data_IF_082244126208
#
_entry.id   IF_082244126208
#
_cell.length_a   1.000
_cell.length_b   1.000
_cell.length_c   1.000
_cell.angle_alpha   90.00
_cell.angle_beta   90.00
_cell.angle_gamma   90.00
#
_symmetry.space_group_name_H-M   'P 1'
#
loop_
_entity.id
_entity.type
_entity.pdbx_description
1 polymer ?
#
# COMPACT_ATOMS: atom_id res chain seq x y z
N UNK A 1 -12.58 24.47 11.49
CA UNK A 1 -11.59 24.11 11.51
C UNK A 1 -11.24 24.05 10.20
N UNK A 2 -9.34 24.21 10.72
CA UNK A 2 -9.03 23.96 9.59
C UNK A 2 -8.31 22.61 9.41
N UNK A 3 -8.56 21.77 8.21
CA UNK A 3 -8.23 20.67 7.94
C UNK A 3 -7.05 20.76 6.82
N UNK A 4 -6.10 20.07 6.74
CA UNK A 4 -5.29 19.57 6.07
C UNK A 4 -5.49 18.35 5.26
N UNK A 5 -5.70 18.13 4.15
CA UNK A 5 -6.09 17.04 3.48
C UNK A 5 -4.93 16.39 2.86
N UNK A 6 -4.34 15.33 3.32
CA UNK A 6 -2.91 14.61 2.72
C UNK A 6 -3.66 13.40 1.86
N UNK A 7 -2.34 13.47 0.46
CA UNK A 7 -2.58 12.44 0.01
C UNK A 7 -1.30 12.17 -0.95
N UNK A 8 -1.30 11.22 -1.74
CA UNK A 8 -0.31 11.48 -2.93
C UNK A 8 -0.88 11.04 -4.39
N UNK A 9 -0.46 12.23 -4.81
CA UNK A 9 -1.27 12.39 -6.44
C UNK A 9 -0.90 11.56 -7.58
N UNK A 10 -1.67 10.87 -7.96
CA UNK A 10 -1.42 10.20 -9.36
C UNK A 10 -0.91 10.74 -10.39
N UNK A 11 0.36 11.43 -10.98
CA UNK A 11 0.52 12.21 -12.21
C UNK A 11 0.39 11.72 -13.25
N UNK A 12 -1.13 11.89 -14.11
CA UNK A 12 -1.41 11.58 -15.32
C UNK A 12 -0.01 12.10 -16.18
N UNK A 13 0.34 11.00 -16.96
CA UNK A 13 1.78 10.73 -17.81
C UNK A 13 1.31 11.86 -18.77
N UNK A 14 1.81 13.24 -18.51
CA UNK A 14 1.87 14.50 -19.44
C UNK A 14 2.08 14.34 -20.58
N UNK A 15 3.28 13.46 -21.28
CA UNK A 15 3.00 12.78 -22.74
C UNK A 15 2.78 11.85 -23.62
N UNK A 16 2.22 11.50 -24.36
CA UNK A 16 1.03 10.38 -25.39
C UNK A 16 2.34 9.97 -25.68
N UNK A 17 3.25 9.91 -26.14
CA UNK A 17 4.72 9.70 -26.40
C UNK A 17 5.84 8.97 -25.63
N UNK A 18 6.01 8.89 -24.47
CA UNK A 18 6.15 8.13 -23.93
C UNK A 18 5.98 7.44 -22.39
N UNK A 19 5.74 6.60 -21.84
CA UNK A 19 5.40 5.71 -20.86
C UNK A 19 6.54 6.42 -19.75
N UNK A 20 6.27 6.81 -18.54
CA UNK A 20 7.64 7.56 -17.58
C UNK A 20 8.06 5.97 -17.72
N UNK A 21 9.56 5.77 -17.68
CA UNK A 21 10.08 4.34 -17.83
C UNK A 21 10.14 4.02 -16.59
N UNK A 22 9.17 2.68 -16.42
CA UNK A 22 8.91 2.12 -14.97
C UNK A 22 10.18 1.92 -14.26
N UNK A 23 10.53 1.82 -13.47
CA UNK A 23 11.91 0.91 -12.65
C UNK A 23 11.61 -0.63 -12.98
N UNK A 24 12.95 -0.99 -13.59
CA UNK A 24 12.56 -2.72 -13.16
C UNK A 24 12.35 -3.11 -12.25
N UNK A 25 11.24 -4.24 -13.02
CA UNK A 25 10.68 -4.72 -11.31
C UNK A 25 9.17 -4.27 -11.33
N UNK A 26 8.28 -3.42 -11.98
CA UNK A 26 7.31 -3.05 -11.84
C UNK A 26 6.45 -3.33 -12.92
N UNK A 27 5.02 -4.06 -12.91
CA UNK A 27 3.96 -4.21 -13.93
C UNK A 27 3.05 -3.20 -14.39
N UNK A 28 3.13 -1.68 -14.12
CA UNK A 28 2.42 -0.96 -14.89
C UNK A 28 1.66 -0.01 -13.50
N UNK A 29 1.60 -1.03 -12.18
CA UNK A 29 1.24 -0.81 -10.77
C UNK A 29 1.66 0.25 -9.91
N UNK A 30 2.79 0.40 -10.21
CA UNK A 30 3.41 1.40 -9.05
C UNK A 30 2.77 2.58 -8.14
N UNK A 31 2.20 2.93 -9.22
CA UNK A 31 0.77 4.29 -8.37
C UNK A 31 -0.17 3.85 -7.95
N UNK A 32 -0.31 2.12 -8.63
CA UNK A 32 -2.27 1.87 -7.88
C UNK A 32 -2.84 2.58 -6.73
N UNK A 33 -2.14 2.86 -5.49
CA UNK A 33 -2.51 2.58 -4.51
C UNK A 33 -3.14 4.50 -4.92
N UNK A 34 -2.12 5.50 -4.96
CA UNK A 34 -2.17 6.82 -5.74
C UNK A 34 -3.61 7.34 -6.23
N UNK A 35 -4.13 8.67 -5.58
CA UNK A 35 -5.38 9.14 -6.43
C UNK A 35 -4.95 10.13 -7.38
N UNK A 36 -6.00 10.14 -8.24
CA UNK A 36 -6.09 10.67 -9.21
C UNK A 36 -6.60 12.25 -8.84
N UNK A 37 -6.44 13.55 -9.46
CA UNK A 37 -6.89 14.45 -8.95
C UNK A 37 -8.26 15.02 -8.83
N UNK A 38 -9.09 13.94 -9.78
CA UNK A 38 -10.71 13.83 -9.40
C UNK A 38 -10.90 13.43 -8.20
N UNK A 39 -10.49 12.45 -7.69
CA UNK A 39 -10.77 11.65 -6.70
C UNK A 39 -10.48 12.77 -5.14
N UNK A 40 -9.47 13.11 -5.52
CA UNK A 40 -8.87 14.60 -3.98
C UNK A 40 -9.85 15.42 -4.40
N UNK A 41 -9.85 16.26 -5.45
CA UNK A 41 -11.30 17.26 -5.52
C UNK A 41 -12.33 17.04 -4.93
N UNK A 42 -12.66 15.81 -5.45
CA UNK A 42 -14.08 15.26 -4.70
C UNK A 42 -14.22 15.42 -3.48
N UNK A 43 -12.86 15.56 -2.63
CA UNK A 43 -12.76 14.83 -1.03
C UNK A 43 -12.72 16.09 -0.72
N UNK A 44 -11.58 16.97 -0.81
CA UNK A 44 -11.89 18.41 -0.54
C UNK A 44 -13.13 19.55 -0.74
N UNK A 45 -13.70 19.10 -1.46
CA UNK A 45 -15.31 19.61 -1.95
C UNK A 45 -16.40 19.23 -1.05
N UNK A 46 -15.67 17.45 -0.86
CA UNK A 46 -16.90 17.22 0.91
C UNK A 46 -16.47 18.38 2.08
N UNK A 47 -15.79 17.88 2.48
CA UNK A 47 -14.32 18.59 3.41
C UNK A 47 -15.18 20.49 3.70
N UNK A 48 -14.54 21.00 2.61
CA UNK A 48 -14.97 22.32 2.24
C UNK A 48 -16.52 22.72 2.34
N UNK A 49 -17.18 22.00 2.43
CA UNK A 49 -18.68 22.55 2.89
C UNK A 49 -19.04 22.63 3.95
N UNK A 50 -18.13 22.86 5.22
CA UNK A 50 -18.02 22.73 6.20
C UNK A 50 -16.71 23.08 7.22
N UNK A 51 -15.31 23.29 6.56
CA UNK A 51 -14.26 23.36 6.99
C UNK A 51 -13.64 24.26 5.85
N UNK A 52 -12.24 25.12 6.31
CA UNK A 52 -11.38 25.38 5.53
C UNK A 52 -10.39 23.88 5.01
N UNK A 53 -9.86 23.66 4.18
CA UNK A 53 -9.36 22.66 3.66
C UNK A 53 -7.90 23.59 2.82
N UNK A 54 -6.65 22.61 3.12
CA UNK A 54 -5.36 22.76 2.28
C UNK A 54 -5.19 21.44 2.04
N UNK A 55 -4.77 21.48 0.66
CA UNK A 55 -4.21 20.36 -0.10
C UNK A 55 -2.50 20.48 0.31
N UNK A 56 -2.47 18.83 0.84
CA UNK A 56 -0.88 18.91 1.45
C UNK A 56 -0.47 17.40 0.40
N UNK A 57 0.34 17.45 -0.82
CA UNK A 57 0.88 16.31 -1.12
C UNK A 57 1.37 15.39 -0.05
N UNK A 58 1.74 14.27 0.07
CA UNK A 58 2.81 13.55 0.67
C UNK A 58 3.79 13.22 -0.03
N UNK A 59 4.57 14.38 -0.02
CA UNK A 59 6.09 14.27 -0.50
C UNK A 59 7.59 14.51 0.45
N UNK A 60 8.52 14.86 0.29
CA UNK A 60 9.32 15.45 1.27
C UNK A 60 9.28 16.55 1.87
N UNK A 61 8.32 17.55 1.29
CA UNK A 61 8.38 18.84 2.10
C UNK A 61 7.16 18.71 3.00
N UNK A 62 6.11 17.53 3.08
CA UNK A 62 5.24 17.66 3.62
C UNK A 62 5.28 17.75 5.11
N UNK A 63 6.42 17.72 5.61
CA UNK A 63 6.33 17.84 7.16
C UNK A 63 6.81 19.23 7.67
N UNK A 64 7.21 19.95 6.12
CA UNK A 64 7.80 21.78 6.48
C UNK A 64 6.21 22.31 5.96
N UNK A 65 5.00 22.11 4.78
CA UNK A 65 4.16 22.76 4.66
C UNK A 65 2.79 22.14 5.99
N UNK A 66 2.96 21.15 6.55
CA UNK A 66 2.46 20.58 7.73
C UNK A 66 2.40 21.64 9.03
N UNK A 67 3.65 21.81 9.28
CA UNK A 67 4.28 22.44 10.44
C UNK A 67 3.60 23.89 10.28
N UNK A 68 3.77 24.42 8.94
CA UNK A 68 3.89 26.16 8.23
C UNK A 68 2.22 26.03 8.43
N UNK A 69 1.09 25.11 8.24
CA UNK A 69 0.10 25.53 8.15
C UNK A 69 -0.92 25.18 9.64
N UNK A 70 0.02 24.52 10.56
CA UNK A 70 -0.76 23.99 11.95
C UNK A 70 -2.24 23.53 11.92
N UNK A 71 -2.48 22.67 11.04
CA UNK A 71 -3.74 22.35 11.50
C UNK A 71 -4.60 21.95 12.05
N UNK A 72 -6.17 22.48 12.12
CA UNK A 72 -6.94 21.69 13.73
C UNK A 72 -6.73 20.09 13.48
N UNK A 73 -7.04 19.62 11.93
CA UNK A 73 -6.73 18.16 12.06
C UNK A 73 -6.00 18.35 10.72
N UNK A 74 -5.40 16.54 10.76
CA UNK A 74 -5.29 16.06 9.45
C UNK A 74 -6.07 15.10 8.87
N UNK A 75 -6.68 14.99 7.39
CA UNK A 75 -7.44 13.77 6.75
C UNK A 75 -6.22 12.94 5.87
N UNK A 76 -6.06 12.11 6.68
CA UNK A 76 -5.11 11.13 5.74
C UNK A 76 -5.77 10.63 4.86
N UNK A 77 -5.01 10.11 3.43
CA UNK A 77 -5.37 9.67 2.75
C UNK A 77 -3.98 8.83 1.71
N UNK A 78 -3.32 8.99 2.40
CA UNK A 78 -1.88 8.91 1.24
C UNK A 78 -1.45 7.91 1.81
N UNK A 79 -1.26 6.70 0.58
CA UNK A 79 -0.40 5.62 0.75
C UNK A 79 0.90 5.60 0.89
N UNK A 80 2.05 6.42 0.41
CA UNK A 80 3.40 6.51 0.54
C UNK A 80 3.96 5.90 -0.94
N UNK A 81 4.96 5.97 -0.87
CA UNK A 81 5.44 5.43 -1.92
C UNK A 81 6.64 4.04 -1.59
N UNK A 82 7.50 4.21 -1.06
CA UNK A 82 8.99 3.74 -1.00
C UNK A 82 8.93 3.32 0.76
N UNK A 83 9.31 2.11 0.83
CA UNK A 83 9.60 1.04 2.22
C UNK A 83 8.78 0.48 2.51
N UNK A 84 9.20 -0.71 3.37
CA UNK A 84 7.92 -1.76 3.97
C UNK A 84 6.86 -1.32 4.71
N UNK A 85 7.07 0.24 5.31
CA UNK A 85 6.05 0.81 6.00
C UNK A 85 5.71 2.11 5.62
N UNK A 86 5.45 2.02 4.31
CA UNK A 86 5.57 3.69 3.53
C UNK A 86 3.84 4.54 4.49
N UNK A 87 2.84 3.10 4.19
CA UNK A 87 1.84 3.72 4.68
C UNK A 87 2.07 4.40 6.54
N UNK A 88 2.63 3.84 6.84
CA UNK A 88 3.19 4.93 8.36
C UNK A 88 4.01 6.05 8.19
N UNK A 89 4.12 6.24 7.23
CA UNK A 89 5.46 7.93 7.48
C UNK A 89 4.66 8.74 7.79
N UNK A 90 3.48 8.83 7.09
CA UNK A 90 2.56 10.44 7.27
C UNK A 90 1.82 10.21 8.33
N UNK A 91 1.71 9.22 9.36
CA UNK A 91 1.08 9.04 10.48
C UNK A 91 2.11 9.56 11.43
N UNK A 92 3.63 8.90 10.98
CA UNK A 92 4.37 9.28 12.37
C UNK A 92 4.65 10.50 12.15
N UNK A 93 4.81 11.40 10.90
CA UNK A 93 4.86 12.51 10.66
C UNK A 93 4.01 13.50 11.51
N UNK A 94 2.66 13.24 11.62
CA UNK A 94 1.74 13.86 12.38
C UNK A 94 1.45 13.56 13.85
N UNK A 95 1.66 12.57 14.30
CA UNK A 95 2.55 12.18 15.83
C UNK A 95 3.69 12.90 16.36
N UNK A 96 4.49 13.31 15.53
CA UNK A 96 5.68 13.83 16.06
C UNK A 96 5.50 15.30 15.70
N UNK A 97 4.29 16.04 15.29
CA UNK A 97 3.82 17.34 15.54
C UNK A 97 2.44 17.48 16.08
N UNK A 98 2.39 16.34 16.35
CA UNK A 98 0.97 15.95 17.95
C UNK A 98 0.25 16.77 17.01
N UNK A 99 -0.23 16.76 15.94
CA UNK A 99 -1.20 16.85 14.90
C UNK A 99 -2.47 15.99 15.24
N UNK A 100 -3.82 16.09 15.25
CA UNK A 100 -4.79 15.12 14.89
C UNK A 100 -5.23 14.80 13.76
N UNK A 101 -5.52 13.82 13.48
CA UNK A 101 -5.53 12.79 11.52
C UNK A 101 -6.38 11.61 12.35
N UNK A 102 -6.93 11.49 10.75
CA UNK A 102 -7.64 10.21 10.67
C UNK A 102 -7.20 9.23 9.85
N UNK A 103 -7.82 8.07 10.23
CA UNK A 103 -6.72 6.50 10.17
C UNK A 103 -6.80 6.01 11.22
N UNK A 104 -5.64 5.19 11.00
CA UNK A 104 -4.95 4.01 11.93
C UNK A 104 -3.37 4.55 12.41
N UNK A 105 -3.17 4.59 14.17
CA UNK A 105 -1.67 4.63 14.24
C UNK A 105 -0.59 3.70 13.36
N UNK A 106 0.70 4.89 13.66
CA UNK A 106 1.87 4.47 12.52
C UNK A 106 2.27 2.83 12.49
N UNK A 107 2.14 1.86 14.30
CA UNK A 107 2.08 1.04 13.84
C UNK A 107 1.58 -0.07 13.44
N UNK A 108 -0.39 0.48 13.65
CA UNK A 108 -1.13 -0.54 13.11
C UNK A 108 -0.89 -0.58 11.45
N UNK A 109 -0.72 0.56 10.85
CA UNK A 109 -0.48 0.73 9.43
C UNK A 109 0.75 -0.05 9.07
N UNK A 110 1.95 -0.13 9.91
CA UNK A 110 3.16 -0.78 9.30
C UNK A 110 2.98 -2.50 9.60
N UNK A 111 1.99 -2.81 10.50
CA UNK A 111 1.89 -4.25 10.28
C UNK A 111 0.65 -4.77 9.31
N UNK A 112 -0.01 -3.70 9.24
CA UNK A 112 -1.68 -4.56 8.03
C UNK A 112 -1.07 -4.26 7.17
N UNK A 113 -0.40 -3.11 6.26
CA UNK A 113 0.48 -3.26 4.98
C UNK A 113 1.07 -4.61 4.86
N UNK A 114 2.47 -5.29 6.35
CA UNK A 114 2.58 -6.41 5.60
C UNK A 114 2.12 -7.74 6.43
N UNK A 115 1.14 -8.23 4.61
CA UNK A 115 0.45 -9.39 5.04
C UNK A 115 1.10 -10.67 6.10
N UNK A 116 2.32 -10.84 6.21
CA UNK A 116 2.84 -11.64 7.01
C UNK A 116 2.76 -11.32 7.81
N UNK A 117 3.15 -10.39 8.46
CA UNK A 117 2.90 -9.27 9.94
C UNK A 117 1.50 -9.29 10.59
N UNK A 118 0.86 -9.11 9.97
CA UNK A 118 -0.86 -9.17 9.99
C UNK A 118 -1.50 -10.56 10.52
N UNK A 119 -0.81 -11.47 9.46
CA UNK A 119 -0.99 -12.87 9.68
C UNK A 119 -0.48 -13.61 10.86
N UNK A 120 0.88 -13.31 11.07
CA UNK A 120 1.37 -13.72 12.91
C UNK A 120 0.89 -12.83 13.91
N UNK A 121 -0.08 -11.85 13.86
CA UNK A 121 -0.55 -10.92 14.87
C UNK A 121 -1.71 -11.87 14.67
N UNK A 122 -2.63 -11.71 13.97
CA UNK A 122 -4.25 -12.67 13.65
C UNK A 122 -3.70 -13.97 14.80
N UNK A 123 -2.74 -14.37 14.24
CA UNK A 123 -2.48 -16.66 15.01
C UNK A 123 -2.12 -16.10 16.68
N UNK A 124 -1.61 -15.09 17.06
CA UNK A 124 -1.37 -14.65 18.63
C UNK A 124 -2.68 -14.77 19.47
N UNK A 125 -3.46 -13.51 18.41
CA UNK A 125 -4.31 -13.77 19.30
C UNK A 125 -5.91 -15.03 18.46
N UNK A 126 -5.46 -15.93 18.29
CA UNK A 126 -6.60 -16.87 17.40
C UNK A 126 -7.87 -16.39 16.85
N UNK A 127 -7.66 -15.19 15.76
CA UNK A 127 -8.21 -14.75 15.14
C UNK A 127 -8.15 -15.47 13.70
N UNK A 128 -9.29 -16.23 13.42
CA UNK A 128 -8.94 -17.66 11.86
C UNK A 128 -8.34 -16.74 10.48
N UNK A 129 -7.44 -16.80 10.19
CA UNK A 129 -7.00 -16.56 8.60
C UNK A 129 -6.58 -17.79 7.91
N UNK A 130 -6.41 -17.75 6.47
CA UNK A 130 -6.22 -18.99 6.03
C UNK A 130 -4.79 -18.74 6.22
N UNK A 131 -4.19 -20.81 5.77
CA UNK A 131 -3.02 -20.99 5.85
C UNK A 131 -2.09 -20.43 4.94
N UNK A 132 -1.10 -19.79 5.86
CA UNK A 132 0.07 -19.52 4.14
C UNK A 132 1.63 -19.64 4.48
N UNK A 133 2.34 -19.10 4.15
CA UNK A 133 3.71 -19.35 3.31
C UNK A 133 4.03 -17.93 2.84
N UNK A 134 5.68 -17.94 3.36
CA UNK A 134 6.19 -16.45 2.92
C UNK A 134 7.66 -17.12 2.40
N UNK A 135 7.77 -16.93 0.57
CA UNK A 135 9.04 -17.82 0.58
C UNK A 135 9.44 -16.51 -0.42
N UNK A 136 10.76 -16.90 -0.67
CA UNK A 136 11.52 -16.54 -2.22
C UNK A 136 12.09 -17.19 -2.95
N UNK A 137 11.76 -18.71 -3.27
CA UNK A 137 12.00 -19.34 -3.81
C UNK A 137 10.52 -20.43 -3.97
N UNK A 138 9.85 -21.22 -4.93
CA UNK A 138 9.48 -22.27 -4.82
C UNK A 138 9.78 -23.90 -3.95
N UNK A 139 11.03 -23.93 -3.81
CA UNK A 139 11.29 -24.75 -3.36
C UNK A 139 11.23 -25.02 -1.77
N UNK A 140 11.38 -23.64 -1.39
CA UNK A 140 10.90 -23.56 0.02
C UNK A 140 9.34 -24.44 0.32
N UNK A 141 8.97 -24.33 -0.33
CA UNK A 141 6.76 -24.77 -0.39
C UNK A 141 7.21 -26.11 -0.07
N UNK A 142 6.30 -26.93 0.39
CA UNK A 142 5.84 -27.68 0.75
C UNK A 142 6.09 -29.18 -0.80
N UNK A 143 6.38 -30.63 -1.17
CA UNK A 143 6.20 -30.84 -2.36
C UNK A 143 4.57 -31.33 -2.40
N UNK A 144 3.90 -31.57 -1.32
CA UNK A 144 2.52 -31.43 -1.63
C UNK A 144 1.82 -30.68 -0.85
N UNK A 145 0.53 -29.75 -1.50
CA UNK A 145 -0.23 -29.15 -1.26
C UNK A 145 -1.58 -29.01 -1.72
N UNK A 146 -2.43 -28.37 -0.96
CA UNK A 146 -3.93 -28.56 -1.24
C UNK A 146 -3.87 -27.45 -2.20
N UNK A 147 -4.91 -27.84 -3.28
CA UNK A 147 -5.30 -26.47 -4.21
C UNK A 147 -6.81 -26.40 -4.58
N UNK A 148 -7.02 -24.97 -4.86
CA UNK A 148 -6.23 -23.55 -5.47
C UNK A 148 -5.77 -23.09 -4.60
N UNK A 149 -4.80 -22.10 -4.50
CA UNK A 149 -3.90 -21.15 -3.49
C UNK A 149 -3.52 -20.09 -4.16
N UNK A 150 -3.98 -19.13 -3.53
CA UNK A 150 -3.75 -17.70 -3.85
C UNK A 150 -2.00 -17.06 -3.56
N UNK A 151 -1.71 -16.53 -4.63
CA UNK A 151 -0.33 -16.43 -4.50
C UNK A 151 0.01 -14.36 -5.09
N UNK A 152 0.50 -13.97 -4.21
CA UNK A 152 0.53 -12.12 -4.06
C UNK A 152 1.77 -11.51 -3.27
N UNK A 153 2.07 -10.40 -3.99
CA UNK A 153 3.25 -9.86 -3.10
C UNK A 153 2.45 -9.36 -1.68
N UNK A 154 3.91 -9.88 -0.01
CA UNK A 154 3.15 -9.70 0.20
C UNK A 154 3.26 -8.13 1.21
N UNK A 155 3.87 -7.07 0.54
CA UNK A 155 4.02 -5.59 0.87
C UNK A 155 3.09 -4.63 0.07
N UNK A 156 2.01 -5.16 -0.72
CA UNK A 156 1.62 -4.06 -1.71
C UNK A 156 0.11 -4.46 -1.27
N UNK A 157 -0.47 -3.41 -1.37
CA UNK A 157 -1.89 -2.47 -1.24
C UNK A 157 -2.94 -2.49 -2.77
N UNK A 158 -4.26 -2.60 -2.28
CA UNK A 158 -4.68 -1.93 -3.56
C UNK A 158 -5.30 -3.06 -4.54
N UNK A 159 -4.73 -4.55 -4.16
CA UNK A 159 -4.68 -5.66 -4.85
C UNK A 159 -3.33 -5.69 -6.19
N UNK A 160 -2.58 -4.66 -5.54
CA UNK A 160 -1.34 -4.47 -7.04
C UNK A 160 -0.58 -6.04 -6.55
N UNK A 161 -0.35 -6.31 -7.86
CA UNK A 161 0.32 -7.94 -8.07
C UNK A 161 -0.43 -9.07 -7.82
N UNK A 162 -1.88 -8.69 -7.73
CA UNK A 162 -2.99 -9.43 -7.65
C UNK A 162 -3.25 -9.91 -9.13
N UNK A 163 -3.85 -10.97 -9.76
CA UNK A 163 -4.13 -10.81 -11.37
C UNK A 163 -4.88 -12.13 -11.56
N UNK A 164 -5.72 -12.73 -12.33
CA UNK A 164 -6.27 -13.95 -12.59
C UNK A 164 -4.94 -15.42 -12.36
N UNK A 165 -4.04 -15.12 -13.16
CA UNK A 165 -2.87 -15.78 -12.31
C UNK A 165 -2.45 -15.89 -10.82
N UNK A 166 -3.30 -15.23 -10.16
CA UNK A 166 -3.02 -15.50 -8.84
C UNK A 166 -3.28 -16.22 -7.65
N UNK A 167 -5.11 -16.76 -8.38
CA UNK A 167 -5.13 -18.17 -8.14
C UNK A 167 -4.60 -19.55 -8.85
N UNK A 168 -3.75 -20.20 -8.45
CA UNK A 168 -3.28 -21.00 -8.66
C UNK A 168 -3.58 -22.38 -8.66
N UNK A 169 -3.62 -23.19 -9.26
CA UNK A 169 -4.43 -24.74 -9.18
C UNK A 169 -3.81 -26.06 -9.35
N UNK A 170 -2.53 -25.97 -9.52
CA UNK A 170 -1.43 -26.67 -9.85
C UNK A 170 0.12 -26.69 -9.51
N UNK A 171 1.17 -27.42 -9.08
CA UNK A 171 2.27 -27.02 -8.55
C UNK A 171 3.32 -26.15 -9.89
N UNK A 172 2.46 -26.45 -10.95
CA UNK A 172 3.15 -25.62 -12.42
C UNK A 172 2.90 -24.28 -12.22
N UNK A 173 1.42 -24.22 -11.65
CA UNK A 173 1.08 -22.67 -11.83
C UNK A 173 1.67 -22.06 -10.94
N UNK A 174 1.82 -22.50 -9.44
CA UNK A 174 2.56 -22.41 -8.36
C UNK A 174 3.80 -21.80 -8.55
N UNK A 175 4.79 -22.21 -9.04
CA UNK A 175 6.18 -22.13 -9.44
C UNK A 175 6.26 -20.74 -10.37
N UNK A 176 5.46 -21.03 -11.49
CA UNK A 176 4.95 -19.52 -12.30
C UNK A 176 4.82 -18.33 -11.36
N UNK A 177 4.01 -18.43 -10.47
CA UNK A 177 3.16 -17.41 -9.88
C UNK A 177 4.65 -16.90 -9.39
N UNK A 178 4.69 -17.85 -8.02
CA UNK A 178 5.91 -17.35 -7.03
C UNK A 178 7.62 -16.92 -7.98
N UNK A 179 7.71 -17.71 -8.87
CA UNK A 179 9.00 -16.87 -9.58
C UNK A 179 8.59 -15.30 -9.96
N UNK A 180 7.22 -14.90 -10.71
CA UNK A 180 6.78 -14.04 -11.14
C UNK A 180 6.65 -12.98 -10.16
N UNK A 181 5.86 -12.82 -9.12
CA UNK A 181 6.31 -12.26 -7.95
C UNK A 181 7.67 -11.58 -7.60
N UNK A 182 8.12 -12.96 -7.01
CA UNK A 182 9.42 -12.22 -6.44
C UNK A 182 9.97 -11.54 -7.64
N UNK A 183 10.00 -12.24 -8.70
CA UNK A 183 11.12 -11.57 -9.92
C UNK A 183 10.31 -9.77 -10.46
N UNK A 184 9.24 -9.59 -10.11
CA UNK A 184 8.49 -8.26 -10.70
C UNK A 184 8.71 -7.44 -9.38
N UNK A 185 8.24 -7.97 -8.13
CA UNK A 185 8.32 -7.05 -7.19
C UNK A 185 8.89 -6.74 -5.88
N UNK A 186 10.35 -7.56 -6.11
CA UNK A 186 11.56 -7.48 -5.26
C UNK A 186 11.48 -7.95 -4.09
N UNK A 187 10.66 -8.77 -3.75
CA UNK A 187 9.88 -9.27 -2.69
C UNK A 187 9.60 -10.73 -2.36
N UNK A 188 9.13 -11.13 -1.53
CA UNK A 188 9.14 -12.50 -1.71
C UNK A 188 7.64 -12.97 -1.62
N UNK A 189 7.34 -14.04 -2.12
CA UNK A 189 5.59 -14.40 -2.35
C UNK A 189 5.03 -14.86 -1.37
N UNK A 190 3.55 -14.07 -0.94
CA UNK A 190 2.82 -14.85 0.27
C UNK A 190 2.39 -15.54 -0.87
N UNK A 191 1.96 -16.83 -0.57
CA UNK A 191 0.95 -18.44 -0.75
C UNK A 191 -0.04 -18.66 0.54
N UNK A 192 -1.15 -18.48 0.18
CA UNK A 192 -2.10 -19.03 1.20
C UNK A 192 -3.25 -19.74 0.77
N UNK A 193 -4.11 -20.69 1.07
CA UNK A 193 -5.20 -21.19 0.91
C UNK A 193 -6.56 -20.30 1.16
#
# INVERSE_FOLDING_TARGET
MHIALVFNLREEAVSVDEPPSEPPGHCGDIYAEWDDIHTIKAVEAALATRHQVSLVNADLDAFEKLRSLNPDLVFNIAEGLHGASREAQMPAIFEMQQLPYTGSDPVTLGICLDKRRTKETLAQHRVPSPRFWVVTSPDQLPKRMSYPLMVKPPLEGSSKGVTDRSLVRNRKELVEQVDWVVATYQQSALVEE
#
